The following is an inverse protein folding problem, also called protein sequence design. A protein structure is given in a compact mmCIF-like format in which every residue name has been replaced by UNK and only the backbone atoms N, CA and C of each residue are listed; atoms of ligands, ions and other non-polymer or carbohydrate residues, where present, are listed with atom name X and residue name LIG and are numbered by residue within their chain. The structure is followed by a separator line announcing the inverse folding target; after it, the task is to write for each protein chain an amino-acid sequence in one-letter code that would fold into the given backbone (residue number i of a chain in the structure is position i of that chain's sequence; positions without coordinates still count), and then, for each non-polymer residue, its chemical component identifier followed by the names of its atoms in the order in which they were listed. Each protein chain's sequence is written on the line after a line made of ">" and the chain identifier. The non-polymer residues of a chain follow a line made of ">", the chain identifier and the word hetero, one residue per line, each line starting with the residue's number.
data_IF_860180025152
#
_entry.id   IF_860180025152
#
_cell.length_a   1.000
_cell.length_b   1.000
_cell.length_c   1.000
_cell.angle_alpha   90.00
_cell.angle_beta   90.00
_cell.angle_gamma   90.00
#
_symmetry.space_group_name_H-M   'P 1'
#
loop_
_entity.id
_entity.type
_entity.pdbx_description
1 polymer ?
#
# COMPACT_ATOMS: atom_id res chain seq x y z
N UNK A 1 -23.32 -0.61 6.09
CA UNK A 1 -23.90 -2.16 4.94
C UNK A 1 -22.69 -2.65 4.74
N UNK A 2 -22.88 -4.03 4.48
CA UNK A 2 -21.70 -5.44 4.14
C UNK A 2 -21.79 -4.66 2.09
N UNK A 3 -20.23 -4.63 2.27
CA UNK A 3 -20.33 -4.15 0.17
C UNK A 3 -20.01 -5.66 0.08
N UNK A 4 -20.48 -6.58 -1.11
CA UNK A 4 -20.43 -7.73 -1.48
C UNK A 4 -19.09 -7.48 -2.44
N UNK A 5 -18.57 -8.58 -2.98
CA UNK A 5 -17.72 -8.77 -3.62
C UNK A 5 -17.54 -8.05 -5.06
N UNK A 6 -19.28 -8.14 -5.40
CA UNK A 6 -19.33 -7.66 -6.92
C UNK A 6 -19.58 -6.34 -7.03
N UNK A 7 -19.99 -5.48 -5.94
CA UNK A 7 -19.77 -4.64 -5.74
C UNK A 7 -18.62 -3.45 -5.26
N UNK A 8 -17.29 -3.99 -4.48
CA UNK A 8 -15.60 -4.07 -4.91
C UNK A 8 -15.17 -4.54 -6.22
N UNK A 9 -15.87 -5.28 -6.87
CA UNK A 9 -15.16 -5.29 -7.93
C UNK A 9 -15.47 -4.16 -9.19
N UNK A 10 -16.69 -3.87 -9.42
CA UNK A 10 -17.39 -2.75 -10.06
C UNK A 10 -16.56 -1.46 -9.73
N UNK A 11 -16.06 -1.38 -8.31
CA UNK A 11 -15.89 -0.48 -8.34
C UNK A 11 -14.14 0.35 -8.16
N UNK A 12 -13.49 -1.60 -8.44
CA UNK A 12 -11.97 -1.26 -8.36
C UNK A 12 -11.88 -1.49 -10.34
N UNK A 13 -12.98 -1.39 -10.24
CA UNK A 13 -12.77 -1.53 -11.76
C UNK A 13 -13.06 0.15 -12.53
N UNK A 14 -13.72 0.64 -11.79
CA UNK A 14 -14.08 2.58 -11.92
C UNK A 14 -12.28 2.73 -11.71
N UNK A 15 -11.64 3.10 -10.65
CA UNK A 15 -10.22 3.08 -10.28
C UNK A 15 -9.34 2.90 -10.91
N UNK A 16 -9.22 1.21 -11.95
CA UNK A 16 -8.66 0.67 -12.76
C UNK A 16 -9.57 0.10 -13.87
N UNK A 17 -9.74 0.68 -14.83
CA UNK A 17 -10.72 0.00 -15.60
C UNK A 17 -9.85 -1.03 -16.76
N UNK A 18 -10.73 -2.56 -16.62
CA UNK A 18 -10.18 -3.40 -17.21
C UNK A 18 -8.51 -4.19 -16.59
N UNK A 19 -8.76 -3.63 -15.50
CA UNK A 19 -7.00 -4.00 -14.66
C UNK A 19 -7.60 -5.84 -14.21
N UNK A 20 -8.88 -6.21 -14.03
CA UNK A 20 -8.98 -7.54 -14.07
C UNK A 20 -9.01 -8.46 -15.14
N UNK A 21 -9.14 -8.28 -16.37
CA UNK A 21 -9.23 -8.09 -17.36
C UNK A 21 -8.13 -10.03 -17.50
N UNK A 22 -8.55 -10.83 -17.87
CA UNK A 22 -7.81 -12.01 -18.22
C UNK A 22 -6.46 -11.84 -18.53
N UNK A 23 -5.31 -12.02 -18.53
CA UNK A 23 -3.69 -11.95 -19.04
C UNK A 23 -3.29 -10.68 -19.09
N UNK A 24 -4.45 -9.54 -18.05
CA UNK A 24 -3.78 -8.17 -18.04
C UNK A 24 -2.15 -8.01 -17.57
N UNK A 25 -1.63 -9.23 -16.53
CA UNK A 25 -0.64 -8.52 -15.81
C UNK A 25 0.10 -10.03 -16.14
N UNK A 26 1.27 -10.05 -17.05
CA UNK A 26 2.11 -11.28 -17.04
C UNK A 26 3.41 -11.66 -16.05
N UNK A 27 3.12 -10.60 -15.05
CA UNK A 27 4.42 -10.79 -13.90
C UNK A 27 3.58 -11.55 -12.62
N UNK A 28 1.79 -11.66 -12.84
CA UNK A 28 1.64 -12.46 -11.80
C UNK A 28 2.74 -13.84 -10.96
N UNK A 29 2.60 -13.81 -9.61
CA UNK A 29 2.61 -15.48 -9.27
C UNK A 29 1.74 -16.36 -9.61
N UNK A 30 2.41 -17.19 -10.18
CA UNK A 30 1.35 -18.04 -10.70
C UNK A 30 0.58 -19.32 -9.62
N UNK A 31 1.64 -19.16 -8.47
CA UNK A 31 0.91 -20.00 -7.56
C UNK A 31 0.43 -19.38 -6.20
N UNK A 32 0.28 -18.12 -6.23
CA UNK A 32 -0.52 -17.20 -5.16
C UNK A 32 -0.86 -16.41 -5.69
N UNK A 33 -2.93 -15.90 -5.51
CA UNK A 33 -3.28 -15.11 -6.31
C UNK A 33 -3.18 -13.60 -5.39
N UNK A 34 -3.47 -12.59 -6.41
CA UNK A 34 -3.61 -10.93 -5.52
C UNK A 34 -4.46 -10.77 -4.61
N UNK A 35 -4.37 -9.60 -4.14
CA UNK A 35 -5.60 -9.40 -3.02
C UNK A 35 -5.54 -7.36 -3.28
N UNK A 36 -6.79 -7.36 -3.16
CA UNK A 36 -7.18 -6.14 -3.02
C UNK A 36 -7.38 -5.55 -1.54
N UNK A 37 -6.76 -4.95 -0.81
CA UNK A 37 -7.04 -4.70 0.69
C UNK A 37 -7.65 -3.25 0.73
N UNK A 38 -8.54 -3.23 2.15
CA UNK A 38 -9.25 -1.87 2.59
C UNK A 38 -9.28 -1.70 3.76
N UNK A 39 -8.99 -0.41 4.17
CA UNK A 39 -9.06 -0.04 5.63
C UNK A 39 -10.12 0.89 5.77
N UNK A 40 -11.54 1.11 6.31
CA UNK A 40 -12.06 1.94 7.04
C UNK A 40 -11.20 3.07 8.12
N UNK A 41 -10.76 4.17 7.74
CA UNK A 41 -9.62 5.29 8.68
C UNK A 41 -10.44 5.78 9.45
N UNK A 42 -11.82 5.68 9.65
CA UNK A 42 -12.33 6.10 10.80
C UNK A 42 -12.44 5.25 12.00
N UNK A 43 -11.76 3.71 11.42
CA UNK A 43 -12.16 2.15 12.53
C UNK A 43 -10.51 1.85 12.68
N UNK A 44 -10.02 2.86 11.77
CA UNK A 44 -8.21 2.45 11.99
C UNK A 44 -7.84 3.26 13.41
N UNK A 45 -6.80 2.05 14.13
CA UNK A 45 -6.12 2.18 15.05
C UNK A 45 -4.94 2.42 15.24
N UNK A 46 -4.74 3.52 15.78
CA UNK A 46 -3.04 3.77 14.89
C UNK A 46 -2.04 3.44 16.08
N UNK A 47 -2.15 2.92 17.25
CA UNK A 47 -1.60 1.49 17.98
C UNK A 47 -1.88 0.02 17.89
N UNK A 48 -2.42 -0.01 17.06
CA UNK A 48 -2.64 -1.61 16.60
C UNK A 48 -1.22 -2.31 15.84
N UNK A 49 -0.46 -1.55 15.88
CA UNK A 49 1.09 -2.10 15.73
C UNK A 49 2.47 -1.26 16.26
N UNK A 50 2.81 -1.32 17.44
CA UNK A 50 4.01 -0.65 17.75
C UNK A 50 5.01 -1.61 17.97
N UNK A 51 6.33 -0.87 17.81
CA UNK A 51 7.87 -1.69 18.03
C UNK A 51 8.97 -0.35 18.53
N UNK A 52 9.58 -1.05 19.34
CA UNK A 52 10.69 -0.51 19.85
C UNK A 52 11.80 -0.96 18.96
N UNK A 53 12.80 0.08 18.44
CA UNK A 53 14.21 -0.19 18.07
C UNK A 53 15.13 -0.30 18.76
N UNK A 54 16.23 -1.05 18.21
CA UNK A 54 17.43 -0.61 19.40
C UNK A 54 18.53 0.21 18.46
N UNK A 55 18.16 0.72 17.51
CA UNK A 55 18.60 1.52 16.01
C UNK A 55 18.27 2.72 16.21
N UNK A 56 19.15 3.46 15.89
CA UNK A 56 18.22 4.81 15.26
C UNK A 56 17.35 4.88 14.67
N UNK A 57 16.13 4.16 14.71
CA UNK A 57 15.07 4.75 13.24
C UNK A 57 13.90 6.35 13.28
N UNK A 58 14.10 6.40 12.02
CA UNK A 58 12.86 7.43 12.31
C UNK A 58 12.13 7.22 10.97
N UNK A 59 11.02 8.18 10.95
CA UNK A 59 10.13 8.36 9.85
C UNK A 59 9.68 9.50 9.35
N UNK A 60 9.50 9.83 8.18
CA UNK A 60 9.29 10.89 7.56
C UNK A 60 9.02 10.92 6.08
N UNK A 61 8.31 12.12 5.41
CA UNK A 61 8.73 12.32 4.03
C UNK A 61 10.15 12.50 3.56
N UNK A 62 10.38 11.74 2.08
CA UNK A 62 11.53 12.08 1.31
C UNK A 62 11.48 13.88 1.06
N UNK A 63 13.12 14.63 1.89
CA UNK A 63 13.33 15.89 1.70
C UNK A 63 14.15 16.19 1.09
N UNK A 64 15.00 15.15 1.05
CA UNK A 64 16.46 15.48 0.14
C UNK A 64 16.97 13.87 -0.87
N UNK A 65 17.38 13.62 -1.48
CA UNK A 65 18.83 12.72 -2.08
C UNK A 65 17.64 11.58 -2.74
N UNK A 66 17.22 11.95 -3.72
CA UNK A 66 16.20 11.18 -4.38
C UNK A 66 17.10 9.84 -5.05
N UNK A 67 18.16 10.27 -5.89
CA UNK A 67 19.20 9.38 -5.96
C UNK A 67 19.57 8.28 -4.89
N UNK A 68 19.80 8.41 -3.59
CA UNK A 68 19.63 7.22 -2.48
C UNK A 68 17.60 6.40 -2.93
N UNK A 69 16.87 7.35 -3.23
CA UNK A 69 15.55 6.75 -2.78
C UNK A 69 15.77 5.63 -4.06
N UNK A 70 15.51 6.19 -5.08
CA UNK A 70 15.94 5.14 -6.50
C UNK A 70 16.91 3.83 -6.29
N UNK A 71 18.07 4.47 -6.11
CA UNK A 71 18.84 3.01 -5.55
C UNK A 71 18.43 2.11 -4.68
N UNK A 72 17.55 2.62 -3.37
CA UNK A 72 16.62 1.82 -2.88
C UNK A 72 15.72 1.41 -2.97
N UNK A 73 15.05 1.53 -4.39
CA UNK A 73 13.34 1.38 -5.03
C UNK A 73 14.22 -0.19 -5.84
N UNK A 74 15.05 0.18 -6.53
CA UNK A 74 16.08 -0.78 -7.37
C UNK A 74 15.95 -1.86 -6.42
N UNK A 75 16.12 -2.04 -5.35
CA UNK A 75 17.18 -2.79 -4.04
C UNK A 75 16.14 -4.23 -4.10
N UNK A 76 14.46 -3.28 -4.30
CA UNK A 76 13.63 -4.20 -3.65
C UNK A 76 12.75 -4.71 -4.87
N UNK A 77 12.44 -3.48 -5.75
CA UNK A 77 12.04 -4.10 -6.91
C UNK A 77 12.31 -3.11 -8.18
N UNK A 78 12.96 -3.60 -8.92
CA UNK A 78 13.68 -2.87 -10.37
C UNK A 78 12.72 -2.20 -10.78
N UNK A 79 11.77 -2.71 -11.22
CA UNK A 79 10.43 -2.39 -12.46
C UNK A 79 9.77 -1.44 -11.59
N UNK A 80 9.80 -0.88 -10.25
CA UNK A 80 9.34 0.06 -9.62
C UNK A 80 10.03 1.56 -9.75
N UNK A 81 11.42 1.87 -10.49
CA UNK A 81 12.26 2.82 -10.13
C UNK A 81 11.46 3.77 -11.24
N UNK A 82 10.96 3.95 -12.24
CA UNK A 82 10.39 4.59 -12.88
C UNK A 82 8.98 5.42 -12.36
N UNK A 83 8.37 4.50 -11.56
CA UNK A 83 7.34 4.82 -10.94
C UNK A 83 8.02 5.83 -9.63
N UNK A 84 9.11 6.14 -8.87
CA UNK A 84 9.55 7.08 -7.92
C UNK A 84 10.53 8.31 -8.44
N UNK A 85 10.51 8.33 -9.65
CA UNK A 85 11.27 9.19 -10.71
C UNK A 85 10.47 10.77 -10.44
N UNK A 86 10.65 11.49 -9.70
CA UNK A 86 10.67 12.95 -9.49
C UNK A 86 9.30 12.79 -8.56
N UNK A 87 9.19 11.80 -7.79
CA UNK A 87 8.29 11.75 -7.20
C UNK A 87 8.39 12.38 -5.63
N UNK A 88 7.45 13.61 -5.01
CA UNK A 88 7.70 14.25 -3.41
C UNK A 88 6.83 13.29 -2.27
N UNK A 89 5.84 12.45 -2.80
CA UNK A 89 5.01 11.92 -1.71
C UNK A 89 5.21 10.68 -1.22
N UNK A 90 6.84 10.45 -1.23
CA UNK A 90 7.04 9.44 -0.84
C UNK A 90 7.69 9.75 0.87
N UNK A 91 6.90 8.49 1.55
CA UNK A 91 7.56 8.55 2.65
C UNK A 91 8.24 7.15 3.11
N UNK A 92 9.49 7.71 4.10
CA UNK A 92 10.19 6.71 4.30
C UNK A 92 10.46 6.33 5.94
N UNK A 93 11.11 5.25 6.15
CA UNK A 93 11.37 4.76 7.04
C UNK A 93 13.15 4.82 7.16
N UNK A 94 13.81 5.55 8.03
CA UNK A 94 15.45 5.68 7.66
C UNK A 94 16.13 5.08 9.05
N UNK A 95 17.49 4.26 8.86
CA UNK A 95 17.91 4.03 10.03
C UNK A 95 19.69 4.92 9.64
N UNK A 96 19.58 5.44 10.99
CA UNK A 96 20.82 6.14 10.97
C UNK A 96 21.53 7.04 9.52
N UNK A 97 19.59 7.94 9.42
CA UNK A 97 20.24 8.64 8.56
C UNK A 97 19.52 7.94 7.22
N UNK A 98 19.66 7.13 6.94
CA UNK A 98 19.70 6.31 5.59
C UNK A 98 18.16 5.50 5.47
N UNK A 99 17.95 5.65 3.74
CA UNK A 99 16.37 5.19 3.75
C UNK A 99 16.73 3.79 3.78
N UNK A 100 15.99 3.07 4.36
CA UNK A 100 15.64 1.35 4.22
C UNK A 100 14.40 1.13 3.81
N UNK A 101 13.58 1.77 4.08
CA UNK A 101 12.16 1.33 3.93
C UNK A 101 11.08 2.50 2.97
N UNK A 102 10.26 2.23 2.03
CA UNK A 102 9.89 3.56 1.71
C UNK A 102 8.28 2.97 1.52
N UNK A 103 7.09 4.14 1.29
CA UNK A 103 6.06 4.14 0.21
C UNK A 103 5.82 5.24 -0.41
N UNK A 104 4.91 5.13 -0.73
CA UNK A 104 4.20 6.39 -1.67
C UNK A 104 2.83 6.74 -0.88
N UNK A 105 2.53 7.88 -0.50
CA UNK A 105 1.13 8.51 -0.32
C UNK A 105 0.23 8.91 -1.03
N UNK A 106 -0.65 8.46 -1.77
CA UNK A 106 -1.39 9.13 -3.05
C UNK A 106 -2.85 9.17 -2.52
N UNK A 107 -3.17 10.29 -2.82
CA UNK A 107 -4.54 10.80 -3.75
C UNK A 107 -4.73 10.37 -4.49
N UNK A 108 -5.98 9.17 -4.49
CA UNK A 108 -6.83 8.37 -5.58
C UNK A 108 -8.26 9.05 -6.01
N UNK A 109 -8.19 10.03 -5.31
CA UNK A 109 -9.91 10.87 -5.07
C UNK A 109 -10.72 10.61 -4.97
N UNK A 110 -12.14 11.05 -5.36
CA UNK A 110 -13.69 11.01 -4.78
C UNK A 110 -14.03 9.52 -5.94
N UNK A 111 -14.68 8.55 -5.13
CA UNK A 111 -15.46 7.81 -5.72
C UNK A 111 -16.78 7.59 -5.38
N UNK A 112 -17.38 6.95 -5.29
CA UNK A 112 -18.66 6.83 -4.85
C UNK A 112 -18.57 4.81 -5.01
N UNK A 113 -18.48 4.70 -3.35
CA UNK A 113 -18.75 3.29 -2.86
C UNK A 113 -20.37 3.10 -2.48
N UNK A 114 -20.93 1.94 -3.01
CA UNK A 114 -22.51 1.51 -2.95
C UNK A 114 -23.45 2.97 -2.37
N UNK A 115 -23.33 4.00 -3.36
CA UNK A 115 -24.40 5.23 -3.27
C UNK A 115 -23.53 6.06 -2.34
N UNK A 116 -22.17 5.96 -1.43
CA UNK A 116 -21.74 7.16 -0.93
C UNK A 116 -20.60 8.00 -1.20
N UNK A 117 -20.20 8.62 -1.60
CA UNK A 117 -19.11 9.53 -1.90
C UNK A 117 -18.12 9.78 -0.79
N UNK A 118 -16.53 8.70 -1.23
CA UNK A 118 -15.82 8.82 -0.63
C UNK A 118 -14.48 8.95 -0.85
N UNK A 119 -13.77 9.50 -0.24
CA UNK A 119 -12.15 10.14 -0.40
C UNK A 119 -10.96 8.78 -0.38
N UNK A 120 -10.47 8.75 -1.21
CA UNK A 120 -9.75 7.04 -0.63
C UNK A 120 -8.19 7.65 -1.24
N UNK A 121 -7.36 7.39 -0.41
CA UNK A 121 -5.83 7.30 -0.53
C UNK A 121 -5.29 6.33 0.01
N UNK A 122 -3.83 6.00 -0.80
CA UNK A 122 -3.06 4.59 -0.87
C UNK A 122 -1.90 5.08 -0.36
N UNK A 123 -1.75 4.19 0.57
CA UNK A 123 0.10 4.10 0.85
C UNK A 123 0.71 2.67 -0.13
N UNK A 124 1.17 3.53 -1.32
CA UNK A 124 1.46 2.65 -2.64
C UNK A 124 3.01 1.91 -2.38
N UNK A 125 3.27 1.18 -3.17
CA UNK A 125 4.62 0.63 -3.68
C UNK A 125 5.39 0.32 -2.37
N UNK A 126 4.99 -0.05 -1.61
CA UNK A 126 5.89 -0.31 -0.35
C UNK A 126 6.66 -1.13 -0.07
N UNK A 127 7.59 -1.28 0.35
CA UNK A 127 9.03 -1.94 0.53
C UNK A 127 10.03 -1.65 1.82
N UNK A 128 10.69 -2.62 1.92
CA UNK A 128 11.83 -2.70 3.04
C UNK A 128 13.20 -3.73 1.87
N UNK A 129 14.47 -3.02 2.15
CA UNK A 129 15.25 -3.14 1.90
C UNK A 129 15.56 -4.60 2.38
N UNK A 130 16.02 -5.84 1.83
CA UNK A 130 16.42 -7.16 2.27
C UNK A 130 17.43 -7.09 3.86
N UNK A 131 18.35 -6.35 3.69
CA UNK A 131 18.84 -6.36 5.00
C UNK A 131 18.26 -5.52 6.43
N UNK A 132 16.68 -4.99 5.74
CA UNK A 132 16.02 -4.44 7.08
C UNK A 132 14.74 -4.96 7.07
N UNK A 133 14.36 -6.51 6.15
CA UNK A 133 12.80 -6.67 6.35
C UNK A 133 12.83 -7.78 7.84
N UNK A 134 12.04 -7.88 8.20
CA UNK A 134 12.03 -9.04 9.72
C UNK A 134 12.01 -8.23 10.74
N UNK A 135 12.47 -6.62 10.68
CA UNK A 135 12.55 -5.90 11.67
C UNK A 135 11.72 -4.76 12.48
N UNK A 136 10.33 -4.74 11.69
CA UNK A 136 9.22 -4.29 12.03
C UNK A 136 8.98 -2.81 11.51
N UNK A 137 10.30 -2.15 10.74
CA UNK A 137 10.32 -1.17 10.10
C UNK A 137 9.34 -0.17 9.16
N UNK A 138 9.31 -1.38 7.78
CA UNK A 138 8.46 -1.66 6.72
C UNK A 138 6.81 -1.21 7.87
N UNK A 139 6.72 -2.20 8.84
CA UNK A 139 4.89 -2.38 8.64
C UNK A 139 4.58 -0.94 9.81
N UNK A 140 6.12 -0.25 10.30
CA UNK A 140 5.79 1.08 11.04
C UNK A 140 5.73 1.79 10.37
N UNK A 141 6.41 2.06 9.55
CA UNK A 141 6.58 3.17 8.35
C UNK A 141 5.23 3.12 7.52
N UNK A 142 4.54 1.75 7.25
CA UNK A 142 2.78 1.62 6.84
C UNK A 142 1.87 2.23 7.66
N UNK A 143 1.66 1.90 9.00
CA UNK A 143 1.01 2.18 9.94
C UNK A 143 0.80 3.90 10.39
N UNK A 144 2.30 4.49 9.72
CA UNK A 144 2.46 5.61 9.93
C UNK A 144 2.12 6.61 8.51
N UNK A 145 2.24 6.14 7.39
CA UNK A 145 1.49 6.71 6.17
C UNK A 145 -0.01 6.37 6.17
N UNK A 146 -0.84 5.30 6.70
CA UNK A 146 -1.74 5.39 7.19
C UNK A 146 -2.60 5.92 7.83
N UNK A 147 -1.86 6.40 8.83
CA UNK A 147 -2.43 7.78 10.05
C UNK A 147 -2.38 8.51 9.17
N UNK A 148 -1.34 9.04 8.00
CA UNK A 148 -1.44 10.30 7.75
C UNK A 148 -2.53 10.52 7.12
N UNK A 149 -2.90 9.32 5.81
CA UNK A 149 -4.41 9.27 5.21
C UNK A 149 -5.07 9.65 6.00
N UNK A 150 -5.92 9.07 7.24
CA UNK A 150 -6.68 9.48 8.15
C UNK A 150 -6.40 11.05 8.92
N UNK A 151 -5.86 11.23 9.16
CA UNK A 151 -4.87 12.89 9.58
C UNK A 151 -5.66 13.66 8.61
N UNK A 152 -5.50 13.47 7.20
CA UNK A 152 -5.59 14.05 5.97
C UNK A 152 -7.35 13.99 5.56
N UNK A 153 -8.16 12.70 6.25
CA UNK A 153 -9.49 12.93 6.07
C UNK A 153 -10.11 11.97 4.97
N UNK A 154 -9.09 11.65 4.58
CA UNK A 154 -9.59 10.34 3.92
C UNK A 154 -10.67 9.47 4.40
N UNK A 155 -11.64 8.58 3.23
CA UNK A 155 -12.59 7.94 4.45
C UNK A 155 -12.10 6.66 4.50
N UNK A 156 -11.18 5.85 2.93
CA UNK A 156 -10.45 4.82 3.37
C UNK A 156 -9.03 4.96 2.62
N UNK A 157 -8.54 3.51 3.27
CA UNK A 157 -6.69 3.73 2.82
C UNK A 157 -7.21 1.95 1.63
N UNK A 158 -6.31 2.59 0.68
CA UNK A 158 -6.42 0.93 -0.52
C UNK A 158 -5.22 0.42 -0.68
N UNK A 159 -4.92 -0.90 -0.68
CA UNK A 159 -3.79 -1.65 -0.79
C UNK A 159 -3.83 -2.07 -2.25
N UNK A 160 -3.34 -2.23 -3.44
CA UNK A 160 -3.64 -2.62 -4.78
C UNK A 160 -2.30 -3.61 -5.20
N UNK A 161 -3.00 -4.48 -5.15
CA UNK A 161 -2.31 -5.75 -6.21
C UNK A 161 -1.08 -6.11 -4.79
N UNK A 162 -1.42 -6.74 -4.12
CA UNK A 162 -0.63 -7.10 -2.91
C UNK A 162 -0.68 -9.03 -2.63
N UNK A 163 0.62 -9.27 -2.24
CA UNK A 163 0.45 -11.06 -1.98
C UNK A 163 0.76 -10.76 -0.34
N UNK A 164 1.04 -9.38 0.42
CA UNK A 164 1.29 -9.89 1.97
C UNK A 164 0.16 -8.97 2.65
N UNK A 165 -0.73 -10.01 2.64
CA UNK A 165 -2.14 -10.12 3.16
C UNK A 165 -2.14 -10.06 5.20
N UNK A 166 -1.42 -11.15 4.94
CA UNK A 166 -1.18 -11.02 6.66
C UNK A 166 -0.40 -10.35 7.33
N UNK A 167 0.54 -9.92 6.24
CA UNK A 167 1.37 -8.98 7.11
C UNK A 167 0.71 -7.19 7.30
N UNK A 168 -0.33 -7.13 6.62
CA UNK A 168 -1.36 -5.80 6.01
C UNK A 168 -2.24 -5.99 7.42
N UNK A 169 -3.24 -6.77 7.61
CA UNK A 169 -3.87 -7.27 8.69
C UNK A 169 -3.59 -7.01 9.72
N UNK A 170 -2.22 -6.87 10.39
CA UNK A 170 -1.77 -6.63 11.58
C UNK A 170 -1.64 -4.82 11.47
N UNK A 171 -2.50 -4.14 10.38
CA UNK A 171 -2.78 -2.82 10.43
C UNK A 171 -4.09 -2.60 10.32
N UNK A 172 -4.83 -3.82 10.50
CA UNK A 172 -6.21 -3.95 10.08
C UNK A 172 -6.81 -3.52 8.69
N UNK A 173 -6.10 -3.71 8.00
CA UNK A 173 -6.84 -4.05 6.63
C UNK A 173 -7.13 -5.49 6.30
N UNK A 174 -8.40 -5.32 5.34
CA UNK A 174 -9.28 -6.02 4.98
C UNK A 174 -9.12 -6.90 3.62
N UNK A 175 -9.29 -7.80 3.28
CA UNK A 175 -9.03 -8.28 1.80
C UNK A 175 -10.44 -8.25 1.38
N UNK A 176 -10.49 -7.41 0.18
CA UNK A 176 -12.26 -7.41 -0.17
C UNK A 176 -12.42 -8.26 -1.26
N UNK A 177 -11.34 -8.28 -2.52
CA UNK A 177 -11.44 -9.27 -3.73
C UNK A 177 -9.80 -9.60 -3.95
N UNK A 178 -10.10 -10.89 -4.56
CA UNK A 178 -8.78 -11.97 -5.16
C UNK A 178 -8.83 -12.22 -6.34
N UNK A 179 -7.86 -11.93 -6.92
CA UNK A 179 -7.62 -12.44 -8.41
C UNK A 179 -6.70 -12.87 -8.71
N UNK A 180 -6.39 -13.42 -10.06
CA UNK A 180 -5.26 -14.12 -10.75
C UNK A 180 -5.15 -14.35 -11.73
N UNK A 181 -4.17 -14.56 -12.97
CA UNK A 181 -4.50 -14.69 -14.35
C UNK A 181 -5.81 -14.79 -15.43
N UNK A 182 -6.55 -15.55 -14.64
CA UNK A 182 -8.09 -16.21 -14.69
C UNK A 182 -8.80 -14.70 -15.13
N UNK A 183 -8.63 -13.53 -13.96
CA UNK A 183 -9.64 -12.67 -13.38
C UNK A 183 -9.83 -13.00 -11.61
N UNK A 184 -11.32 -12.55 -11.58
CA UNK A 184 -11.38 -12.28 -9.82
C UNK A 184 -11.31 -13.79 -9.63
N UNK A 185 -11.45 -13.99 -8.33
CA UNK A 185 -11.74 -15.71 -7.88
C UNK A 185 -12.84 -14.74 -6.67
N UNK A 186 -13.95 -15.49 -7.33
CA UNK A 186 -15.44 -15.01 -6.60
C UNK A 186 -15.31 -15.97 -5.32
N UNK A 187 -16.10 -15.81 -4.76
CA UNK A 187 -15.95 -16.61 -2.97
C UNK A 187 -17.79 -17.31 -3.31
#
# INVERSE_FOLDING_TARGET
>A
MKVTEKQWAAFFNEINPGFFAPDHDKRMQKDKPSSEMFLNLREFDENCYEKKFSENVTFGYLNKDHDELLAVVKKVMPIWVPLFDGRTNVYCGFVDGKIVSFCMVEDLGEHILVGERVNIGSPGCAGTIPEYRNRGIGLVMLRNATKILRDEKYDYSYIHHTYETEWLKKLGYEVVLRWDERGILWS
#
